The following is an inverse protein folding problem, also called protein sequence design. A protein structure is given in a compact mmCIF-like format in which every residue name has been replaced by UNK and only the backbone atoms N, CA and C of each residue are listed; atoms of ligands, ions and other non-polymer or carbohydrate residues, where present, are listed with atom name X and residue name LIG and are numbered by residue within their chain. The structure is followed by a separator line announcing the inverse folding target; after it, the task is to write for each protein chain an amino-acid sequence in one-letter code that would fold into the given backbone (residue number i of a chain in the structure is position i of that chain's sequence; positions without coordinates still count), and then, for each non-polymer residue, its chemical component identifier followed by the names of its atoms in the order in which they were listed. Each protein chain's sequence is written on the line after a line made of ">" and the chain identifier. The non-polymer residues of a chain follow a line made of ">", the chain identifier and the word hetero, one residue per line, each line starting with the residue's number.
data_IF_662353701291
#
_entry.id   IF_662353701291
#
_cell.length_a   1.000
_cell.length_b   1.000
_cell.length_c   1.000
_cell.angle_alpha   90.00
_cell.angle_beta   90.00
_cell.angle_gamma   90.00
#
_symmetry.space_group_name_H-M   'P 1'
#
loop_
_entity.id
_entity.type
_entity.pdbx_description
1 polymer ?
#
# COMPACT_ATOMS: atom_id res chain seq x y z
N UNK A 1 -15.11 10.29 -8.37
CA UNK A 1 -14.91 10.04 -6.69
C UNK A 1 -13.43 9.45 -6.65
N UNK A 2 -13.19 10.51 -5.98
CA UNK A 2 -11.56 10.19 -6.33
C UNK A 2 -10.95 9.04 -5.67
N UNK A 3 -9.65 8.50 -6.17
CA UNK A 3 -9.64 7.20 -5.99
C UNK A 3 -9.27 6.70 -5.25
N UNK A 4 -9.63 6.31 -4.77
CA UNK A 4 -9.40 5.39 -2.87
C UNK A 4 -8.59 4.67 -3.32
N UNK A 5 -7.49 4.70 -4.01
CA UNK A 5 -7.13 3.43 -4.51
C UNK A 5 -5.40 3.71 -3.75
N UNK A 6 -4.74 2.46 -3.07
CA UNK A 6 -3.33 2.82 -2.63
C UNK A 6 -2.10 3.35 -3.64
N UNK A 7 -1.47 4.24 -3.44
CA UNK A 7 -0.96 4.65 -3.77
C UNK A 7 0.65 3.93 -4.70
N UNK A 8 0.59 2.61 -3.75
CA UNK A 8 1.61 1.51 -3.77
C UNK A 8 1.46 1.34 -5.83
N UNK A 9 2.65 1.34 -6.38
CA UNK A 9 2.44 1.03 -8.03
C UNK A 9 2.07 -0.19 -8.28
N UNK A 10 2.01 -0.84 -7.53
CA UNK A 10 1.53 -2.58 -7.17
C UNK A 10 1.15 -3.06 -6.54
N UNK A 11 0.27 -2.04 -6.08
CA UNK A 11 -0.87 -2.14 -4.77
C UNK A 11 -2.27 -1.71 -5.59
N UNK A 12 -3.04 -2.77 -5.10
CA UNK A 12 -4.89 -3.00 -6.32
C UNK A 12 -5.37 -2.87 -5.22
N UNK A 13 -4.73 -2.52 -4.05
CA UNK A 13 -6.04 -2.10 -2.49
C UNK A 13 -6.46 -0.74 -2.88
N UNK A 14 -8.02 -1.02 -2.30
CA UNK A 14 -8.45 0.30 -1.71
C UNK A 14 -8.57 0.51 -0.75
N UNK A 15 -8.05 2.11 -0.29
CA UNK A 15 -7.95 2.94 0.94
C UNK A 15 -8.91 2.57 1.49
N UNK A 16 -9.34 1.73 2.63
CA UNK A 16 -10.24 2.10 3.62
C UNK A 16 -10.56 3.02 4.81
N UNK A 17 -10.93 2.92 5.62
CA UNK A 17 -10.84 3.52 6.86
C UNK A 17 -9.26 3.84 7.39
N UNK A 18 -8.69 2.56 7.54
CA UNK A 18 -7.59 2.60 8.40
C UNK A 18 -6.11 3.33 7.06
N UNK A 19 -6.79 3.97 6.35
CA UNK A 19 -5.95 4.27 5.41
C UNK A 19 -4.65 5.45 6.24
N UNK A 20 -3.29 5.30 5.77
CA UNK A 20 -2.45 5.79 5.85
C UNK A 20 -2.01 7.20 5.11
N UNK A 21 -1.83 8.10 5.80
CA UNK A 21 -1.38 9.41 4.15
C UNK A 21 -0.27 9.82 4.82
N UNK A 22 0.51 9.74 3.69
CA UNK A 22 2.33 10.24 3.65
C UNK A 22 2.49 11.14 2.52
N UNK A 23 3.54 11.82 2.80
CA UNK A 23 3.64 12.77 1.39
C UNK A 23 2.27 13.34 0.62
N UNK A 24 1.31 13.12 1.26
CA UNK A 24 0.06 13.71 0.58
C UNK A 24 -0.24 12.42 -0.37
N UNK A 25 0.09 11.28 -0.20
CA UNK A 25 -0.29 9.83 -1.07
C UNK A 25 -0.95 9.18 0.16
N UNK A 26 -1.93 8.47 -0.35
CA UNK A 26 -2.82 7.73 0.36
C UNK A 26 -2.29 6.25 0.30
N UNK A 27 -2.27 5.61 1.35
CA UNK A 27 -1.48 4.12 1.47
C UNK A 27 -2.67 3.31 2.10
N UNK A 28 -2.98 1.94 1.44
CA UNK A 28 -3.65 0.73 2.34
C UNK A 28 -3.22 0.61 3.44
N UNK A 29 -1.75 0.61 4.21
CA UNK A 29 -1.47 -0.07 5.34
C UNK A 29 0.08 0.68 4.96
N UNK A 30 0.69 0.90 6.41
CA UNK A 30 1.91 1.42 6.63
C UNK A 30 3.10 0.89 6.20
N UNK A 31 2.90 -0.31 5.72
CA UNK A 31 3.89 -1.42 4.99
C UNK A 31 4.24 -0.54 3.54
N UNK A 32 2.47 -0.05 3.00
CA UNK A 32 3.03 0.32 1.70
C UNK A 32 3.46 1.76 1.72
N UNK A 33 3.37 2.82 2.45
CA UNK A 33 3.60 3.94 3.05
C UNK A 33 5.22 4.08 3.57
N UNK A 34 5.48 2.89 3.24
CA UNK A 34 7.55 2.84 3.92
C UNK A 34 7.87 1.81 2.67
N UNK A 35 6.82 1.59 1.81
CA UNK A 35 7.26 1.19 1.13
C UNK A 35 8.46 -0.40 0.61
N UNK A 36 7.36 -0.95 1.49
CA UNK A 36 8.00 -2.03 2.27
C UNK A 36 9.57 -2.03 2.53
N UNK A 37 9.69 -1.09 3.47
CA UNK A 37 11.58 -0.92 3.82
C UNK A 37 11.70 -2.25 4.50
N UNK A 38 11.43 -3.33 5.01
CA UNK A 38 11.47 -4.52 5.89
C UNK A 38 10.93 -5.59 5.27
N UNK A 39 10.42 -5.75 3.54
CA UNK A 39 10.02 -6.74 3.05
C UNK A 39 8.45 -7.15 3.48
N UNK A 40 7.93 -6.72 4.75
CA UNK A 40 6.62 -6.63 5.19
C UNK A 40 5.32 -7.14 4.10
N UNK A 41 4.55 -7.83 4.03
CA UNK A 41 3.19 -8.41 3.20
C UNK A 41 2.62 -7.08 3.29
N UNK A 42 1.37 -6.41 2.22
CA UNK A 42 0.60 -5.95 2.42
C UNK A 42 -0.50 -6.30 3.49
N UNK A 43 -0.71 -5.55 4.71
CA UNK A 43 -2.09 -5.99 5.65
C UNK A 43 -3.13 -6.15 5.08
N UNK A 44 -3.38 -5.04 4.02
CA UNK A 44 -5.04 -4.65 3.50
C UNK A 44 -5.73 -5.71 2.33
N UNK A 45 -4.91 -6.61 2.27
CA UNK A 45 -4.93 -7.44 1.32
C UNK A 45 -4.28 -8.91 1.43
N UNK A 46 -4.56 -9.96 1.84
CA UNK A 46 -4.35 -11.08 1.62
C UNK A 46 -3.27 -11.66 0.62
N UNK A 47 -3.74 -11.30 -0.44
CA UNK A 47 -3.36 -11.44 -1.73
C UNK A 47 -2.65 -10.48 -2.63
N UNK A 48 -2.23 -9.39 -1.91
CA UNK A 48 -1.63 -8.06 -2.40
C UNK A 48 0.27 -8.61 -2.84
N UNK A 49 0.47 -8.82 -3.82
CA UNK A 49 1.81 -9.10 -3.80
C UNK A 49 2.77 -7.68 -4.15
N UNK A 50 2.65 -6.65 -3.73
CA UNK A 50 3.19 -5.24 -3.89
C UNK A 50 4.59 -5.37 -3.14
N UNK A 51 4.48 -6.15 -1.96
CA UNK A 51 5.66 -6.08 -0.89
C UNK A 51 7.03 -6.73 -2.18
N UNK A 52 6.76 -7.83 -2.69
CA UNK A 52 7.32 -8.54 -3.72
C UNK A 52 7.83 -8.09 -5.01
N UNK A 53 7.03 -6.99 -5.42
CA UNK A 53 7.46 -6.21 -6.70
C UNK A 53 8.60 -5.08 -5.81
N UNK A 54 8.64 -4.71 -4.55
CA UNK A 54 8.92 -3.19 -4.11
C UNK A 54 10.23 -3.92 -3.82
N UNK A 55 10.97 -4.65 -4.11
CA UNK A 55 11.99 -5.27 -3.92
C UNK A 55 13.13 -6.32 -4.96
N UNK A 56 12.37 -5.83 -6.27
CA UNK A 56 12.41 -7.00 -7.89
C UNK A 56 13.41 -5.87 -8.35
#
# INVERSE_FOLDING_TARGET
>A
MPDQTCACPHCKCVLGVDAVMKDGKGYCCEGCAQHHAHGEPCAASANCECAKSAHG
#
